data_IF_342238834336
#
_entry.id   IF_342238834336
#
_cell.length_a   1.000
_cell.length_b   1.000
_cell.length_c   1.000
_cell.angle_alpha   90.00
_cell.angle_beta   90.00
_cell.angle_gamma   90.00
#
_symmetry.space_group_name_H-M   'P 1'
#
loop_
_entity.id
_entity.type
_entity.pdbx_description
1 polymer ?
#
# COMPACT_ATOMS: atom_id res chain seq x y z
N UNK A 1 1.67 -24.45 21.26
CA UNK A 1 1.17 -23.63 22.17
C UNK A 1 0.94 -22.22 21.68
N UNK A 2 -0.54 -22.22 21.75
CA UNK A 2 -1.26 -21.30 21.71
C UNK A 2 -0.40 -19.85 22.40
N UNK A 3 0.00 -18.41 20.87
CA UNK A 3 0.75 -17.40 22.12
C UNK A 3 0.07 -16.38 22.72
N UNK A 4 0.48 -16.39 23.99
CA UNK A 4 -0.21 -15.47 24.62
C UNK A 4 -1.00 -14.01 24.18
N UNK A 5 -2.19 -13.57 24.68
CA UNK A 5 -3.15 -12.55 24.00
C UNK A 5 -2.31 -11.32 24.37
N UNK A 6 -1.95 -10.88 23.15
CA UNK A 6 -0.76 -9.19 22.96
C UNK A 6 -2.26 -7.92 23.60
N UNK A 7 -1.43 -7.10 23.26
CA UNK A 7 -2.08 -5.77 23.12
C UNK A 7 -3.38 -5.43 22.11
N UNK A 8 -3.08 -5.59 20.63
CA UNK A 8 -4.30 -5.66 19.97
C UNK A 8 -4.78 -6.47 19.91
N UNK A 9 -4.79 -7.74 20.48
CA UNK A 9 -6.32 -8.62 20.83
C UNK A 9 -6.91 -7.66 21.58
N UNK A 10 -6.75 -7.33 22.84
CA UNK A 10 -7.76 -6.44 23.84
C UNK A 10 -7.61 -5.56 22.76
N UNK A 11 -7.33 -4.63 22.08
CA UNK A 11 -8.07 -3.66 21.69
C UNK A 11 -8.87 -4.19 20.35
N UNK A 12 -8.90 -4.98 19.67
CA UNK A 12 -9.84 -5.67 18.45
C UNK A 12 -10.57 -6.20 19.39
N UNK A 13 -11.03 -6.62 20.71
CA UNK A 13 -11.95 -7.32 21.62
C UNK A 13 -13.16 -6.48 22.02
N UNK A 14 -11.72 -5.31 22.57
CA UNK A 14 -12.66 -3.54 23.26
C UNK A 14 -13.53 -3.09 21.99
N UNK A 15 -13.24 -3.09 20.73
CA UNK A 15 -13.90 -2.62 19.48
C UNK A 15 -14.95 -2.91 19.37
N UNK A 16 -14.76 -4.71 18.79
CA UNK A 16 -16.56 -5.55 18.99
C UNK A 16 -17.33 -5.42 20.22
N UNK A 17 -16.74 -5.04 21.95
CA UNK A 17 -17.27 -4.67 22.93
C UNK A 17 -18.48 -3.66 23.06
N UNK A 18 -17.75 -2.68 22.26
CA UNK A 18 -18.25 -1.22 22.34
C UNK A 18 -19.43 -1.16 20.92
N UNK A 19 -18.98 -1.94 19.64
CA UNK A 19 -19.82 -2.14 18.85
C UNK A 19 -21.14 -2.73 19.37
N UNK A 20 -21.24 -3.86 20.15
CA UNK A 20 -22.11 -4.52 20.70
C UNK A 20 -23.08 -3.86 21.46
N UNK A 21 -22.16 -2.74 22.45
CA UNK A 21 -22.96 -2.05 23.27
C UNK A 21 -23.65 -1.00 22.62
N UNK A 22 -23.31 -0.55 21.30
CA UNK A 22 -23.55 0.91 21.11
C UNK A 22 -24.82 -0.24 20.13
N UNK A 23 -24.67 -1.39 19.78
CA UNK A 23 -25.94 -2.34 19.07
C UNK A 23 -27.05 -1.98 19.93
N UNK A 24 -26.69 -2.54 21.59
CA UNK A 24 -27.76 -2.31 22.27
C UNK A 24 -28.49 -1.07 22.20
N UNK A 25 -27.84 -0.17 22.23
CA UNK A 25 -28.45 1.01 22.87
C UNK A 25 -29.21 1.97 21.65
N UNK A 26 -28.64 1.41 20.21
CA UNK A 26 -29.44 1.72 18.66
C UNK A 26 -31.04 0.43 18.57
N UNK A 27 -30.49 -0.77 19.09
CA UNK A 27 -31.55 -1.68 18.22
C UNK A 27 -31.50 -2.27 17.32
N UNK A 28 -32.52 -3.34 17.11
CA UNK A 28 -31.92 -4.14 16.45
C UNK A 28 -32.61 -3.76 15.02
N UNK A 29 -33.38 -3.17 15.12
CA UNK A 29 -34.37 -2.90 13.50
C UNK A 29 -33.40 -1.68 12.91
N UNK A 30 -32.78 -0.66 14.00
CA UNK A 30 -32.37 0.84 13.49
C UNK A 30 -30.82 -0.13 13.16
N UNK A 31 -29.95 -1.08 14.09
CA UNK A 31 -28.64 -1.62 13.35
C UNK A 31 -28.64 -2.36 12.19
N UNK A 32 -29.85 -3.38 12.10
CA UNK A 32 -30.04 -4.10 10.72
C UNK A 32 -30.21 -3.12 9.92
N UNK A 33 -31.12 -2.13 9.89
CA UNK A 33 -31.12 -1.16 8.39
C UNK A 33 -29.77 -0.46 8.27
N UNK A 34 -28.97 -0.02 9.28
CA UNK A 34 -27.96 0.45 9.21
C UNK A 34 -26.72 -0.11 8.67
N UNK A 35 -26.60 -1.31 8.96
CA UNK A 35 -25.85 -2.68 8.31
C UNK A 35 -26.15 -2.92 6.27
N UNK A 36 -27.44 -3.42 6.32
CA UNK A 36 -27.64 -4.00 5.23
C UNK A 36 -27.81 -2.05 4.25
N UNK A 37 -27.88 -0.67 4.53
CA UNK A 37 -27.67 -0.27 4.27
C UNK A 37 -26.45 0.39 3.50
N UNK A 38 -25.35 0.03 4.57
CA UNK A 38 -23.68 0.41 4.20
C UNK A 38 -23.38 -1.03 3.29
N UNK A 39 -23.98 -1.95 3.02
CA UNK A 39 -23.51 -3.11 2.92
C UNK A 39 -24.01 -3.04 0.95
N UNK A 40 -25.28 -2.44 0.91
CA UNK A 40 -25.82 -1.98 -0.27
C UNK A 40 -25.19 -0.86 -0.66
N UNK A 41 -24.92 0.58 -0.44
CA UNK A 41 -24.12 1.65 -1.08
C UNK A 41 -22.80 1.03 -1.29
N UNK A 42 -21.94 -0.19 -0.81
CA UNK A 42 -20.81 -0.85 -1.13
C UNK A 42 -20.84 -1.36 -2.42
N UNK A 43 -21.98 -2.26 -2.27
CA UNK A 43 -22.77 -3.12 -3.60
C UNK A 43 -23.03 -2.25 -4.55
N UNK A 44 -23.43 -1.00 -4.62
CA UNK A 44 -23.86 -0.82 -5.49
C UNK A 44 -22.81 0.67 -6.21
N UNK A 45 -22.04 1.30 -5.22
CA UNK A 45 -20.35 1.50 -5.83
C UNK A 45 -20.03 0.86 -6.73
N UNK A 46 -20.11 -0.66 -6.61
CA UNK A 46 -18.91 -1.36 -7.40
C UNK A 46 -20.01 -1.73 -9.11
N UNK A 47 -21.28 -1.72 -8.73
CA UNK A 47 -22.24 -1.39 -9.84
C UNK A 47 -21.56 -0.29 -10.78
N UNK A 48 -21.89 1.21 -10.27
CA UNK A 48 -22.04 2.08 -10.90
C UNK A 48 -20.81 2.91 -10.77
N UNK A 49 -19.80 2.42 -9.87
CA UNK A 49 -18.59 3.21 -9.82
C UNK A 49 -17.42 3.82 -11.73
N UNK A 50 -17.97 2.31 -13.25
CA UNK A 50 -18.01 2.50 -14.03
C UNK A 50 -18.57 3.44 -14.71
N UNK A 51 -19.45 3.81 -15.16
CA UNK A 51 -20.75 4.89 -15.33
C UNK A 51 -20.06 6.24 -14.66
N UNK A 52 -20.00 6.47 -13.78
CA UNK A 52 -19.34 7.68 -13.12
C UNK A 52 -17.66 8.15 -13.53
N UNK A 53 -17.35 6.54 -13.82
CA UNK A 53 -16.01 7.37 -14.32
C UNK A 53 -16.01 7.57 -15.59
N UNK A 54 -17.11 7.67 -16.39
CA UNK A 54 -16.97 7.63 -17.87
C UNK A 54 -17.84 9.01 -17.56
N UNK A 55 -18.07 9.39 -16.49
CA UNK A 55 -19.01 10.91 -16.61
C UNK A 55 -17.84 11.98 -16.46
N UNK A 56 -16.92 11.75 -14.95
CA UNK A 56 -15.65 12.76 -14.26
C UNK A 56 -15.02 12.78 -15.51
N UNK A 57 -14.68 11.44 -16.31
CA UNK A 57 -13.85 11.93 -17.66
C UNK A 57 -13.88 12.76 -18.70
N UNK A 58 -15.22 13.01 -18.81
CA UNK A 58 -15.54 14.18 -19.66
C UNK A 58 -15.86 15.29 -18.78
N UNK A 59 -16.51 15.50 -17.64
CA UNK A 59 -16.38 17.05 -17.35
C UNK A 59 -15.57 17.41 -16.23
N UNK A 60 -14.45 16.59 -15.64
CA UNK A 60 -13.56 17.09 -14.80
C UNK A 60 -12.32 16.88 -15.55
N UNK A 61 -11.39 18.15 -15.41
CA UNK A 61 -10.22 18.69 -16.45
C UNK A 61 -9.02 17.82 -15.58
N UNK A 62 -8.59 16.54 -16.23
CA UNK A 62 -7.48 16.16 -15.88
C UNK A 62 -7.68 14.89 -14.52
N UNK A 63 -8.68 14.13 -14.75
CA UNK A 63 -8.41 13.00 -13.19
C UNK A 63 -7.47 11.96 -13.66
N UNK A 64 -7.63 12.04 -14.90
CA UNK A 64 -6.86 10.60 -15.28
C UNK A 64 -6.93 9.47 -14.73
N UNK A 65 -5.65 9.05 -13.99
CA UNK A 65 -5.79 7.50 -12.78
C UNK A 65 -6.74 7.86 -11.48
N UNK A 66 -7.35 8.54 -11.35
CA UNK A 66 -7.95 8.92 -10.36
C UNK A 66 -9.54 8.68 -10.73
N UNK A 67 -10.22 8.47 -11.88
CA UNK A 67 -11.34 8.72 -12.04
C UNK A 67 -12.29 7.44 -11.53
N UNK A 68 -11.37 6.53 -11.67
CA UNK A 68 -11.92 5.04 -11.09
C UNK A 68 -11.90 4.94 -9.25
N UNK A 69 -11.32 5.61 -8.40
CA UNK A 69 -11.11 5.53 -6.73
C UNK A 69 -12.13 6.79 -6.72
N UNK A 70 -12.21 7.97 -6.94
CA UNK A 70 -13.53 8.86 -7.04
C UNK A 70 -14.84 8.58 -7.32
N UNK A 71 -14.69 7.74 -8.02
CA UNK A 71 -16.07 7.03 -8.67
C UNK A 71 -16.74 6.43 -7.61
N UNK A 72 -16.16 5.45 -7.11
CA UNK A 72 -15.99 4.55 -6.19
C UNK A 72 -16.60 5.22 -4.87
N UNK A 73 -15.77 6.10 -4.27
CA UNK A 73 -16.36 6.80 -3.59
C UNK A 73 -17.32 7.87 -3.30
N UNK A 74 -17.80 8.24 -4.49
CA UNK A 74 -18.81 9.02 -5.00
C UNK A 74 -19.80 8.59 -4.72
N UNK A 75 -19.84 7.23 -5.69
CA UNK A 75 -21.05 6.31 -6.18
C UNK A 75 -21.34 5.68 -4.47
N UNK A 76 -20.55 5.39 -3.55
CA UNK A 76 -21.10 4.73 -2.04
C UNK A 76 -21.41 5.12 -1.34
N UNK A 77 -21.14 6.82 -1.38
CA UNK A 77 -21.45 8.14 -0.26
C UNK A 77 -22.75 8.58 -0.98
N UNK A 78 -23.33 8.66 -1.67
CA UNK A 78 -24.24 9.24 -2.92
C UNK A 78 -25.49 7.64 -2.36
N UNK A 79 -25.04 6.71 -2.81
CA UNK A 79 -26.16 5.86 -2.53
C UNK A 79 -26.74 5.49 -1.08
N UNK A 80 -25.46 5.62 -0.12
CA UNK A 80 -25.58 5.81 1.28
C UNK A 80 -26.52 7.09 1.71
N UNK A 81 -26.42 8.30 1.42
CA UNK A 81 -26.92 9.15 1.90
C UNK A 81 -28.61 8.95 1.04
N UNK A 82 -28.63 8.15 0.03
CA UNK A 82 -29.91 8.07 -0.37
C UNK A 82 -30.87 7.17 0.32
N UNK A 83 -29.84 6.12 0.69
CA UNK A 83 -30.42 4.92 2.02
C UNK A 83 -30.35 5.50 3.08
N UNK A 84 -29.48 6.35 3.71
CA UNK A 84 -30.65 7.35 4.92
C UNK A 84 -31.41 7.16 5.28
N UNK A 85 -32.30 8.36 3.83
CA UNK A 85 -33.40 8.83 3.80
C UNK A 85 -34.87 7.66 4.02
N UNK A 86 -34.39 6.42 3.07
CA UNK A 86 -35.29 5.64 3.42
C UNK A 86 -35.25 4.86 4.38
N UNK A 87 -33.70 4.54 5.20
CA UNK A 87 -34.23 3.96 6.77
C UNK A 87 -34.58 5.01 7.71
N UNK A 88 -34.61 6.27 7.53
CA UNK A 88 -34.86 7.16 8.74
C UNK A 88 -36.82 7.12 8.19
N UNK A 89 -36.85 7.23 7.56
CA UNK A 89 -38.52 6.87 7.01
C UNK A 89 -38.66 5.61 7.38
N UNK A 90 -38.31 4.58 7.17
CA UNK A 90 -38.69 3.31 7.79
C UNK A 90 -39.12 3.46 9.53
N UNK A 91 -37.84 3.86 10.15
CA UNK A 91 -37.78 4.12 11.53
C UNK A 91 -38.29 5.41 12.08
N UNK A 92 -38.71 6.08 11.28
CA UNK A 92 -39.66 7.04 11.68
C UNK A 92 -41.33 6.77 11.94
N UNK A 93 -41.33 5.53 11.04
CA UNK A 93 -42.71 5.25 10.72
C UNK A 93 -43.14 3.86 11.84
N UNK A 94 -41.83 3.21 12.81
CA UNK A 94 -42.47 2.22 13.16
C UNK A 94 -42.39 2.63 14.79
N UNK A 95 -43.27 1.88 15.36
CA UNK A 95 -44.19 2.28 16.81
C UNK A 95 -43.08 2.46 18.06
N UNK A 96 -43.75 3.50 18.70
CA UNK A 96 -42.61 4.12 19.82
C UNK A 96 -42.58 2.54 20.85
N UNK A 97 -43.84 1.79 20.84
CA UNK A 97 -43.17 0.47 21.59
C UNK A 97 -42.02 -0.50 21.02
N UNK A 98 -42.23 -0.95 19.55
CA UNK A 98 -40.96 -1.01 18.76
C UNK A 98 -39.20 -0.52 19.45
N UNK A 99 -39.52 1.01 19.01
CA UNK A 99 -38.25 1.63 19.60
C UNK A 99 -37.78 1.08 21.34
N UNK A 100 -39.17 1.19 21.96
CA UNK A 100 -38.16 0.69 23.51
C UNK A 100 -38.64 -0.65 23.39
N UNK A 101 -38.92 -1.32 22.95
CA UNK A 101 -38.91 -2.74 23.44
C UNK A 101 -37.56 -3.18 24.07
N UNK A 102 -37.58 -4.08 24.81
CA UNK A 102 -36.09 -4.74 25.37
C UNK A 102 -35.22 -5.50 24.28
N UNK A 103 -36.32 -6.28 23.94
CA UNK A 103 -36.47 -7.52 22.91
C UNK A 103 -35.67 -6.67 21.91
N UNK A 104 -36.09 -5.91 21.05
CA UNK A 104 -35.55 -4.92 19.89
C UNK A 104 -33.95 -4.69 20.36
N UNK A 105 -33.58 -4.10 21.85
CA UNK A 105 -32.58 -3.65 22.54
C UNK A 105 -31.51 -4.80 22.51
N UNK A 106 -32.03 -5.79 22.92
CA UNK A 106 -31.54 -7.24 23.23
C UNK A 106 -30.57 -7.71 21.92
N UNK A 107 -31.86 -7.97 20.99
CA UNK A 107 -31.10 -8.25 19.32
C UNK A 107 -30.13 -7.39 18.76
N UNK A 108 -30.91 -6.32 19.25
CA UNK A 108 -29.47 -4.95 18.80
C UNK A 108 -27.99 -5.58 19.21
N UNK A 109 -27.53 -6.05 19.54
CA UNK A 109 -26.11 -6.63 20.00
C UNK A 109 -25.74 -7.36 18.47
N UNK A 110 -26.84 -8.40 18.14
CA UNK A 110 -26.47 -9.02 17.03
C UNK A 110 -25.59 -7.87 15.77
N UNK A 111 -26.34 -7.18 14.94
CA UNK A 111 -25.99 -6.56 14.30
C UNK A 111 -24.93 -5.59 14.64
N UNK A 112 -24.93 -5.26 16.06
CA UNK A 112 -23.40 -4.18 16.70
C UNK A 112 -22.52 -5.20 16.76
N UNK A 113 -22.28 -6.63 17.26
CA UNK A 113 -20.98 -7.95 16.90
C UNK A 113 -20.67 -7.79 15.47
N UNK A 114 -21.27 -7.88 14.21
CA UNK A 114 -21.16 -7.61 12.94
C UNK A 114 -20.44 -6.85 12.30
N UNK A 115 -21.15 -5.38 12.97
CA UNK A 115 -20.49 -4.17 12.84
C UNK A 115 -19.01 -3.86 13.39
N UNK A 116 -19.04 -4.55 14.70
CA UNK A 116 -17.53 -4.78 15.60
C UNK A 116 -16.76 -5.78 14.92
N UNK A 117 -17.06 -6.85 14.45
CA UNK A 117 -15.84 -7.43 13.77
C UNK A 117 -15.86 -6.91 12.53
N UNK A 118 -16.64 -5.89 11.80
CA UNK A 118 -15.91 -5.04 10.75
C UNK A 118 -15.30 -4.04 10.88
N UNK A 119 -15.64 -3.47 11.62
CA UNK A 119 -14.32 -2.64 12.33
C UNK A 119 -13.25 -3.01 12.56
N UNK A 120 -13.10 -4.03 13.85
CA UNK A 120 -11.73 -4.81 13.98
C UNK A 120 -11.13 -5.06 12.77
N UNK A 121 -11.59 -5.95 11.64
CA UNK A 121 -11.10 -6.05 10.39
C UNK A 121 -10.48 -4.95 9.62
N UNK A 122 -10.85 -3.96 10.08
CA UNK A 122 -10.10 -2.87 9.09
C UNK A 122 -9.43 -2.10 9.86
N UNK A 123 -9.80 -2.18 11.50
CA UNK A 123 -8.49 -2.11 12.08
C UNK A 123 -7.00 -2.50 11.91
N UNK A 124 -7.45 -3.73 12.44
CA UNK A 124 -6.17 -4.90 12.17
C UNK A 124 -5.66 -4.54 10.37
N UNK A 125 -6.33 -4.98 9.46
CA UNK A 125 -5.58 -4.20 8.15
C UNK A 125 -4.70 -2.98 8.10
N UNK A 126 -5.61 -1.92 9.07
CA UNK A 126 -4.74 -0.38 8.70
C UNK A 126 -3.60 -0.76 10.11
N UNK A 127 -3.77 -1.08 10.71
CA UNK A 127 -2.33 -1.74 12.10
C UNK A 127 -1.21 -2.79 11.57
N UNK A 128 -1.61 -3.30 10.27
CA UNK A 128 -0.68 -3.99 9.95
C UNK A 128 0.13 -3.06 8.57
N UNK A 129 -0.82 -2.58 7.55
CA UNK A 129 0.05 -1.63 6.68
C UNK A 129 0.10 -0.18 7.18
N UNK A 130 0.48 0.44 8.18
CA UNK A 130 0.47 1.50 8.87
C UNK A 130 1.54 0.92 9.41
N UNK A 131 2.89 1.13 9.04
CA UNK A 131 4.76 0.61 9.60
C UNK A 131 4.76 1.74 10.98
N UNK A 132 3.97 2.18 11.53
CA UNK A 132 4.03 2.96 12.89
C UNK A 132 5.00 2.46 13.66
N UNK A 133 5.05 1.58 14.06
CA UNK A 133 6.07 1.03 14.91
C UNK A 133 6.77 -0.50 14.48
N UNK A 134 7.73 -1.26 14.77
CA UNK A 134 8.40 -1.96 15.00
C UNK A 134 7.34 -2.55 15.70
N UNK A 135 7.24 -2.63 16.96
CA UNK A 135 6.24 -3.05 18.12
C UNK A 135 4.92 -3.55 17.53
N UNK A 136 4.38 -2.02 17.24
CA UNK A 136 3.06 -1.89 16.72
C UNK A 136 2.84 -3.19 16.05
N UNK A 137 3.55 -3.58 14.50
CA UNK A 137 3.77 -4.00 13.55
C UNK A 137 4.03 -5.93 13.75
N UNK A 138 4.89 -5.94 14.96
CA UNK A 138 5.09 -7.77 15.42
C UNK A 138 3.96 -7.54 16.60
N UNK A 139 3.16 -6.97 17.11
CA UNK A 139 1.75 -7.55 17.89
C UNK A 139 0.74 -7.23 16.75
N UNK A 140 0.29 -6.97 15.85
CA UNK A 140 -0.59 -6.88 15.12
C UNK A 140 -0.37 -8.58 14.12
N UNK A 141 0.88 -8.53 13.99
CA UNK A 141 1.06 -10.42 13.47
C UNK A 141 1.33 -11.20 14.18
N UNK A 142 1.52 -11.26 15.20
CA UNK A 142 1.09 -12.25 16.43
C UNK A 142 -0.95 -12.66 16.96
N UNK A 143 -1.32 -11.21 16.53
CA UNK A 143 -2.72 -11.42 16.86
C UNK A 143 -3.29 -12.53 16.31
N UNK A 144 -4.39 -13.23 17.65
CA UNK A 144 -4.83 -14.27 17.46
C UNK A 144 -6.45 -14.07 16.58
N UNK A 145 -6.63 -13.09 16.91
CA UNK A 145 -8.13 -12.50 17.00
C UNK A 145 -7.96 -11.58 15.36
N UNK A 146 -6.67 -11.21 14.75
CA UNK A 146 -6.72 -10.86 13.55
C UNK A 146 -6.91 -11.82 12.55
N UNK A 147 -6.57 -12.87 12.77
CA UNK A 147 -5.67 -14.05 11.71
C UNK A 147 -7.43 -14.80 11.85
N UNK A 148 -8.10 -14.53 12.55
CA UNK A 148 -9.61 -15.14 12.13
C UNK A 148 -10.53 -14.52 11.81
N UNK A 149 -10.50 -13.20 11.59
CA UNK A 149 -11.21 -12.49 11.27
C UNK A 149 -11.43 -11.65 9.91
N UNK A 150 -10.35 -11.66 9.36
CA UNK A 150 -9.67 -11.19 8.26
C UNK A 150 -10.76 -11.52 6.90
N UNK A 151 -11.50 -10.87 6.36
CA UNK A 151 -12.34 -11.57 5.32
C UNK A 151 -10.82 -11.40 4.18
N UNK A 152 -10.89 -12.77 3.84
CA UNK A 152 -9.80 -13.11 3.00
C UNK A 152 -9.30 -11.47 2.26
N UNK A 153 -7.62 -11.02 2.06
CA UNK A 153 -7.71 -10.13 2.41
C UNK A 153 -7.31 -10.14 0.27
N UNK A 154 -6.96 -11.00 -0.07
CA UNK A 154 -6.99 -11.54 -1.69
C UNK A 154 -8.07 -10.97 -1.98
N UNK A 155 -9.42 -11.75 -1.54
CA UNK A 155 -11.23 -11.46 -2.33
C UNK A 155 -11.09 -9.95 -2.36
N UNK A 156 -10.41 -9.07 -1.22
CA UNK A 156 -10.88 -7.81 -1.06
C UNK A 156 -10.00 -6.59 -2.57
N UNK A 157 -8.47 -7.67 -2.32
CA UNK A 157 -7.59 -7.01 -3.42
C UNK A 157 -8.24 -7.63 -5.01
N UNK A 158 -8.45 -9.10 -5.17
CA UNK A 158 -9.26 -8.95 -5.93
C UNK A 158 -10.68 -7.84 -6.68
N UNK A 159 -10.85 -7.39 -5.19
CA UNK A 159 -12.05 -6.64 -5.67
C UNK A 159 -11.77 -5.22 -5.90
N UNK A 160 -10.52 -4.84 -5.57
CA UNK A 160 -10.44 -3.26 -5.47
C UNK A 160 -9.45 -3.13 -6.59
N UNK A 161 -8.23 -4.30 -6.32
CA UNK A 161 -7.50 -3.99 -7.72
C UNK A 161 -7.57 -3.48 -9.25
N UNK A 162 -8.98 -3.80 -9.67
CA UNK A 162 -9.11 -3.03 -11.13
C UNK A 162 -9.33 -1.22 -11.39
N UNK A 163 -9.64 -0.92 -9.71
CA UNK A 163 -10.19 0.34 -9.13
C UNK A 163 -8.82 1.18 -8.93
N UNK A 164 -7.94 0.59 -8.38
CA UNK A 164 -7.05 1.30 -7.65
C UNK A 164 -5.81 1.11 -8.06
N UNK A 165 -5.48 -0.28 -9.23
CA UNK A 165 -3.60 -0.52 -9.53
C UNK A 165 -3.56 0.45 -10.50
N UNK A 166 -4.04 1.11 -11.48
CA UNK A 166 -3.60 2.05 -12.31
C UNK A 166 -3.12 3.55 -11.21
N UNK A 167 -4.12 3.99 -11.09
CA UNK A 167 -3.53 4.90 -9.69
C UNK A 167 -2.17 4.83 -8.52
N UNK A 168 -2.25 3.84 -8.02
CA UNK A 168 -1.27 2.93 -7.09
C UNK A 168 -0.26 3.16 -8.25
N UNK A 169 0.10 2.41 -9.29
CA UNK A 169 0.78 1.95 -9.99
C UNK A 169 1.78 3.64 -10.27
N UNK A 170 0.55 4.40 -11.05
CA UNK A 170 0.95 5.91 -11.48
C UNK A 170 1.64 6.68 -10.64
N UNK A 171 1.25 6.45 -8.72
CA UNK A 171 1.94 7.14 -7.74
C UNK A 171 2.80 6.26 -7.55
N UNK A 172 3.42 5.21 -7.67
CA UNK A 172 4.36 4.04 -7.60
C UNK A 172 5.68 4.54 -8.21
N UNK A 173 5.34 5.12 -9.48
CA UNK A 173 5.89 5.52 -10.53
C UNK A 173 7.20 6.95 -10.40
N UNK A 174 5.78 7.68 -9.14
CA UNK A 174 6.23 8.87 -9.20
C UNK A 174 7.41 8.93 -8.20
N UNK A 175 7.58 7.79 -7.54
CA UNK A 175 8.52 7.37 -6.18
C UNK A 175 9.67 6.50 -7.53
N UNK A 176 9.89 6.36 -8.61
CA UNK A 176 10.69 6.51 -9.08
C UNK A 176 11.16 7.10 -10.35
N UNK A 177 12.16 7.26 -10.79
CA UNK A 177 12.92 8.15 -11.78
C UNK A 177 13.40 7.11 -13.06
N UNK A 178 12.69 7.57 -14.30
CA UNK A 178 13.01 6.74 -15.36
C UNK A 178 14.46 6.57 -15.47
N UNK A 179 15.26 5.24 -16.04
CA UNK A 179 16.15 4.88 -16.18
C UNK A 179 16.93 6.34 -17.39
N UNK A 180 18.49 6.62 -17.62
CA UNK A 180 18.93 7.29 -18.29
C UNK A 180 17.90 8.73 -18.20
N UNK A 181 17.09 9.31 -17.46
CA UNK A 181 16.52 10.39 -17.24
C UNK A 181 17.21 11.20 -17.01
N UNK A 182 17.54 12.71 -17.09
CA UNK A 182 18.28 13.81 -16.57
C UNK A 182 17.02 14.68 -15.68
N UNK A 183 16.07 14.39 -15.01
CA UNK A 183 15.06 15.00 -13.88
C UNK A 183 15.67 14.61 -12.68
N UNK A 184 15.88 15.76 -12.15
CA UNK A 184 16.08 15.94 -10.42
C UNK A 184 15.03 16.04 -9.48
N UNK A 185 14.70 15.13 -9.31
CA UNK A 185 13.45 15.39 -8.58
C UNK A 185 13.66 16.07 -6.92
N UNK A 186 14.02 17.31 -6.44
CA UNK A 186 13.98 17.74 -5.30
C UNK A 186 12.95 17.36 -4.41
N UNK A 187 14.17 16.62 -2.82
CA UNK A 187 13.19 15.54 -2.22
C UNK A 187 12.71 17.28 -1.12
N UNK A 188 11.70 17.06 -0.46
CA UNK A 188 11.34 18.33 0.59
C UNK A 188 11.93 17.87 1.83
N UNK A 189 13.28 17.07 1.71
CA UNK A 189 13.90 16.60 3.53
C UNK A 189 15.40 16.35 2.76
N UNK A 190 16.11 16.34 3.73
CA UNK A 190 16.96 16.08 3.48
C UNK A 190 17.45 14.49 4.88
N UNK A 191 18.40 13.74 5.01
CA UNK A 191 18.58 12.95 6.33
C UNK A 191 20.17 12.35 6.30
N UNK A 192 20.64 12.48 7.60
CA UNK A 192 22.16 11.65 7.45
C UNK A 192 21.78 10.69 8.06
N UNK A 193 20.90 10.69 8.98
CA UNK A 193 20.33 9.05 10.01
C UNK A 193 19.83 8.76 9.39
N UNK A 194 20.37 7.64 8.56
CA UNK A 194 19.68 6.57 7.84
C UNK A 194 19.86 5.14 8.14
N UNK A 195 19.85 3.49 7.83
CA UNK A 195 20.60 3.05 8.22
C UNK A 195 20.64 1.68 7.26
N UNK A 196 22.19 1.50 6.82
CA UNK A 196 22.38 0.55 5.91
C UNK A 196 21.70 -0.87 6.03
N UNK A 197 20.97 -1.57 5.34
CA UNK A 197 19.70 -2.44 5.01
C UNK A 197 20.36 -3.82 4.56
N UNK A 198 21.36 -4.00 4.46
CA UNK A 198 21.99 -5.65 3.84
C UNK A 198 21.15 -6.71 4.00
N UNK A 199 20.03 -6.78 4.90
CA UNK A 199 19.02 -7.74 5.28
C UNK A 199 18.22 -7.78 3.87
N UNK A 200 17.58 -6.31 3.26
CA UNK A 200 16.84 -6.25 2.38
C UNK A 200 17.67 -6.07 1.24
N UNK A 201 18.39 -5.90 1.06
CA UNK A 201 19.07 -6.00 -0.13
C UNK A 201 19.90 -7.46 -0.94
N UNK A 202 19.54 -8.47 0.28
CA UNK A 202 19.53 -9.49 0.03
C UNK A 202 18.06 -10.09 -0.67
N UNK A 203 17.01 -9.72 -0.08
CA UNK A 203 15.19 -10.12 -0.55
C UNK A 203 15.48 -9.45 -1.62
N UNK A 204 15.63 -8.12 -2.05
CA UNK A 204 15.65 -7.36 -3.16
C UNK A 204 16.03 -8.39 -4.23
N UNK A 205 17.48 -8.63 -4.05
CA UNK A 205 18.00 -9.74 -5.24
C UNK A 205 17.12 -10.98 -5.24
N UNK A 206 17.06 -11.46 -4.64
CA UNK A 206 16.04 -12.56 -4.12
C UNK A 206 14.46 -12.51 -5.57
N UNK A 207 14.25 -11.32 -4.94
CA UNK A 207 12.94 -10.91 -5.72
C UNK A 207 13.13 -10.39 -7.43
N UNK A 208 14.01 -9.73 -7.77
CA UNK A 208 14.57 -9.47 -9.09
C UNK A 208 15.25 -10.60 -9.98
N UNK A 209 15.82 -11.69 -8.99
CA UNK A 209 16.07 -13.17 -9.75
C UNK A 209 14.60 -14.03 -10.15
N UNK A 210 13.87 -13.64 -9.19
CA UNK A 210 12.45 -14.67 -9.13
C UNK A 210 11.86 -14.08 -10.50
N UNK A 211 11.33 -12.61 -10.89
CA UNK A 211 11.07 -12.22 -11.88
C UNK A 211 12.24 -12.29 -13.24
N UNK A 212 13.48 -12.59 -13.64
CA UNK A 212 14.42 -12.78 -14.12
C UNK A 212 13.64 -14.15 -14.42
N UNK A 213 14.08 -15.67 -13.25
CA UNK A 213 13.85 -16.91 -13.91
C UNK A 213 12.17 -17.09 -14.33
N UNK A 214 11.10 -15.99 -14.31
CA UNK A 214 10.31 -16.33 -15.00
C UNK A 214 10.07 -15.73 -16.06
N UNK A 215 10.70 -14.95 -16.35
CA UNK A 215 11.04 -14.15 -17.93
C UNK A 215 12.01 -15.43 -18.79
N UNK A 216 12.49 -16.58 -18.29
CA UNK A 216 13.55 -17.14 -18.59
C UNK A 216 14.94 -16.83 -18.63
N UNK A 217 15.70 -16.12 -17.59
CA UNK A 217 17.07 -15.71 -17.94
C UNK A 217 17.36 -15.91 -16.64
N UNK A 218 18.80 -16.21 -16.63
CA UNK A 218 19.74 -16.37 -15.57
C UNK A 218 19.72 -15.45 -14.62
N UNK A 219 19.92 -15.91 -13.53
CA UNK A 219 20.10 -15.16 -12.13
C UNK A 219 21.28 -14.06 -11.90
N UNK A 220 21.07 -12.89 -11.55
CA UNK A 220 22.07 -12.08 -11.50
C UNK A 220 22.88 -12.20 -10.12
N UNK A 221 24.22 -12.23 -9.73
CA UNK A 221 24.78 -12.38 -9.11
C UNK A 221 25.23 -10.98 -8.37
N UNK A 222 25.48 -11.16 -6.87
CA UNK A 222 25.56 -10.23 -6.26
C UNK A 222 26.79 -9.66 -6.31
N UNK A 223 27.40 -8.34 -6.45
CA UNK A 223 28.32 -7.49 -6.74
C UNK A 223 28.62 -6.54 -5.83
N UNK A 224 29.72 -6.89 -5.18
CA UNK A 224 30.28 -5.78 -3.67
C UNK A 224 31.09 -4.60 -4.05
N UNK A 225 31.12 -4.55 -5.24
CA UNK A 225 31.87 -3.13 -5.86
C UNK A 225 30.71 -2.39 -6.46
N UNK A 226 29.60 -2.93 -7.17
CA UNK A 226 28.12 -1.81 -7.73
C UNK A 226 27.74 -1.86 -6.40
N UNK A 227 27.79 -3.11 -5.42
CA UNK A 227 27.36 -2.63 -4.07
C UNK A 227 27.40 -0.97 -3.41
N UNK A 228 28.77 -0.79 -3.66
CA UNK A 228 29.41 0.22 -2.64
C UNK A 228 29.13 1.43 -3.79
N UNK A 229 29.26 1.74 -5.11
CA UNK A 229 28.52 2.82 -5.71
C UNK A 229 26.85 3.15 -5.15
N UNK A 230 26.13 2.06 -5.29
CA UNK A 230 24.89 1.89 -5.10
C UNK A 230 24.42 2.53 -3.57
N UNK A 231 25.18 1.95 -2.67
CA UNK A 231 24.91 2.20 -1.26
C UNK A 231 25.70 4.15 -1.45
N UNK A 232 26.42 4.46 -2.07
CA UNK A 232 27.26 5.87 -1.85
C UNK A 232 26.31 6.64 -3.07
N UNK A 233 25.86 6.46 -3.83
CA UNK A 233 24.55 7.27 -4.41
C UNK A 233 23.07 7.31 -3.28
N UNK A 234 22.73 6.45 -2.78
CA UNK A 234 21.35 5.95 -1.88
C UNK A 234 22.06 7.51 -0.90
N UNK A 235 22.93 7.42 -0.24
CA UNK A 235 23.45 8.38 0.62
C UNK A 235 23.68 9.76 0.42
N UNK A 236 23.89 9.91 -0.84
CA UNK A 236 24.05 11.03 -1.57
C UNK A 236 22.64 12.02 -1.39
N UNK A 237 22.14 11.24 -1.98
CA UNK A 237 20.20 11.62 -2.60
C UNK A 237 20.09 11.67 -1.61
N UNK A 238 20.00 11.39 -0.23
CA UNK A 238 19.59 11.54 0.82
C UNK A 238 20.32 12.83 2.08
N UNK A 239 21.11 12.63 1.79
CA UNK A 239 21.83 14.35 2.43
C UNK A 239 21.71 15.12 1.83
N UNK A 240 21.51 15.04 0.59
CA UNK A 240 21.56 16.27 0.30
C UNK A 240 20.10 16.63 -0.64
N UNK A 241 19.46 16.23 -0.71
CA UNK A 241 17.82 15.84 -0.54
C UNK A 241 17.12 16.26 -2.19
N UNK A 242 17.75 15.11 -2.89
CA UNK A 242 17.29 14.74 -4.17
C UNK A 242 17.30 13.49 -4.95
N UNK A 243 16.44 13.18 -5.76
CA UNK A 243 16.18 11.92 -6.13
C UNK A 243 16.71 11.97 -7.59
N UNK A 244 17.50 11.20 -8.23
CA UNK A 244 18.22 11.45 -9.68
C UNK A 244 19.38 10.62 -10.12
N UNK A 245 19.11 10.26 -11.07
CA UNK A 245 20.57 9.09 -11.83
C UNK A 245 21.69 10.18 -12.06
N UNK A 246 21.35 11.61 -12.20
CA UNK A 246 22.83 12.22 -12.00
C UNK A 246 22.93 13.24 -10.85
N UNK A 247 24.35 13.00 -10.39
CA UNK A 247 24.31 14.06 -9.31
C UNK A 247 24.09 15.57 -9.52
N UNK A 248 23.92 16.23 -8.60
CA UNK A 248 23.70 17.89 -8.73
C UNK A 248 24.93 18.27 -9.65
N UNK A 249 26.12 17.62 -9.47
CA UNK A 249 27.12 18.14 -10.07
C UNK A 249 27.31 17.46 -11.56
N UNK A 250 26.27 16.44 -12.16
CA UNK A 250 26.35 15.90 -13.22
C UNK A 250 26.73 14.73 -14.20
N UNK A 251 27.63 13.85 -12.59
CA UNK A 251 27.94 12.92 -12.75
C UNK A 251 26.97 11.68 -12.95
N UNK A 252 27.03 10.85 -14.00
CA UNK A 252 26.06 10.16 -14.31
C UNK A 252 26.62 8.34 -13.29
N UNK A 253 25.56 7.39 -13.64
CA UNK A 253 26.09 6.28 -13.23
C UNK A 253 27.50 5.53 -13.36
N UNK A 254 27.65 5.90 -14.62
CA UNK A 254 28.88 5.31 -15.33
C UNK A 254 29.72 6.17 -14.75
N UNK A 255 29.88 7.30 -14.67
CA UNK A 255 30.80 7.97 -14.16
C UNK A 255 31.09 7.26 -12.58
N UNK A 256 30.05 7.47 -11.97
CA UNK A 256 30.02 7.17 -10.56
C UNK A 256 30.58 5.57 -10.42
N UNK A 257 30.11 4.63 -11.58
CA UNK A 257 31.24 3.13 -11.40
C UNK A 257 32.46 3.09 -12.02
N UNK A 258 33.10 3.88 -12.97
CA UNK A 258 34.07 4.87 -13.13
C UNK A 258 34.91 4.44 -12.09
N UNK A 259 34.65 5.76 -11.45
CA UNK A 259 35.63 6.21 -9.94
C UNK A 259 35.52 5.17 -9.26
N UNK A 260 34.64 4.60 -9.23
CA UNK A 260 34.97 3.40 -7.85
C UNK A 260 35.57 2.55 -8.95
N UNK A 261 36.44 2.39 -10.24
CA UNK A 261 37.30 1.15 -10.37
C UNK A 261 36.34 0.20 -10.88
N UNK A 262 35.10 0.32 -11.14
CA UNK A 262 34.09 -0.79 -11.77
C UNK A 262 34.26 -0.67 -13.22
N UNK A 263 34.81 -2.15 -13.59
CA UNK A 263 34.90 -2.24 -15.17
C UNK A 263 33.42 -3.16 -15.72
N UNK A 264 33.09 -2.34 -16.81
CA UNK A 264 31.95 -2.91 -17.34
C UNK A 264 32.19 -2.89 -19.26
N UNK A 265 31.06 -3.29 -19.79
CA UNK A 265 31.22 -2.77 -21.32
C UNK A 265 29.68 -2.70 -21.22
N UNK A 266 28.14 -2.87 -21.01
CA UNK A 266 27.04 -2.58 -20.73
C UNK A 266 26.75 -2.30 -18.82
N UNK A 267 26.11 -1.52 -18.96
CA UNK A 267 25.62 -1.38 -17.65
C UNK A 267 24.22 -0.67 -16.97
N UNK A 268 23.55 -0.24 -16.15
CA UNK A 268 22.22 0.61 -15.98
C UNK A 268 21.91 0.66 -14.57
N UNK A 269 21.08 1.71 -14.21
CA UNK A 269 20.55 1.87 -13.06
C UNK A 269 19.28 1.79 -12.94
N UNK A 270 18.64 1.22 -11.84
CA UNK A 270 17.16 1.76 -11.21
C UNK A 270 17.27 2.64 -9.99
N UNK A 271 16.64 3.47 -9.73
CA UNK A 271 16.44 4.21 -8.84
C UNK A 271 14.97 4.04 -8.05
N UNK A 272 14.59 3.59 -6.49
CA UNK A 272 13.25 3.61 -5.61
C UNK A 272 13.59 4.51 -4.61
N UNK A 273 12.76 5.27 -4.54
CA UNK A 273 12.01 5.61 -2.93
C UNK A 273 11.05 5.45 -2.28
N UNK A 274 10.54 4.25 -1.57
CA UNK A 274 9.30 3.65 -1.27
C UNK A 274 9.21 3.79 0.41
N UNK A 275 8.18 3.03 0.69
CA UNK A 275 7.71 3.36 2.65
C UNK A 275 8.40 1.40 2.55
N UNK A 276 8.10 -0.03 1.72
CA UNK A 276 8.90 -0.55 1.89
C UNK A 276 9.63 -1.23 0.69
N UNK A 277 10.09 -2.60 0.82
CA UNK A 277 10.82 -3.12 0.02
C UNK A 277 9.87 -3.24 -1.47
N UNK A 278 8.72 -4.19 -0.98
CA UNK A 278 7.69 -5.00 -1.91
C UNK A 278 7.20 -3.41 -2.96
N UNK A 279 7.34 -2.45 -1.96
CA UNK A 279 6.66 -1.23 -2.57
C UNK A 279 7.56 -0.37 -3.66
N UNK A 280 8.93 -0.97 -3.56
CA UNK A 280 10.04 -0.94 -4.37
C UNK A 280 10.02 -1.32 -5.43
N UNK A 281 10.12 -2.57 -5.24
CA UNK A 281 10.03 -3.49 -6.18
C UNK A 281 9.01 -3.53 -7.38
N UNK A 282 8.11 -3.55 -6.87
CA UNK A 282 6.73 -3.72 -7.75
C UNK A 282 6.89 -1.83 -8.42
N UNK A 283 7.11 -0.61 -8.02
CA UNK A 283 7.40 0.65 -8.91
C UNK A 283 8.22 0.33 -9.60
N UNK A 284 9.03 -0.50 -9.12
CA UNK A 284 10.37 -0.57 -10.32
C UNK A 284 9.79 -1.76 -11.40
N UNK A 285 8.98 -2.79 -11.19
CA UNK A 285 8.52 -3.72 -12.26
C UNK A 285 7.24 -3.40 -13.11
N UNK A 286 6.74 -1.74 -12.65
CA UNK A 286 5.49 -1.39 -13.29
C UNK A 286 6.02 -0.64 -14.27
N UNK A 287 7.18 0.24 -13.85
CA UNK A 287 7.97 1.15 -15.11
C UNK A 287 8.57 -0.28 -15.91
N UNK A 288 7.95 0.39 -17.33
CA UNK A 288 8.77 -0.13 -18.38
C UNK A 288 10.50 0.06 -18.81
N UNK A 289 10.81 1.34 -18.28
CA UNK A 289 12.50 1.28 -18.43
C UNK A 289 12.96 0.29 -16.96
N UNK A 290 12.80 0.66 -16.06
CA UNK A 290 12.87 0.28 -14.81
C UNK A 290 12.76 -1.19 -14.99
N UNK A 291 12.14 -2.06 -15.65
CA UNK A 291 11.80 -3.59 -15.97
C UNK A 291 12.44 -4.02 -17.34
N UNK A 292 12.98 -3.43 -18.09
CA UNK A 292 13.65 -3.26 -19.00
C UNK A 292 15.21 -3.68 -18.72
N UNK A 293 15.48 -2.60 -17.59
CA UNK A 293 16.85 -3.28 -16.95
C UNK A 293 17.30 -4.35 -15.87
N UNK A 294 15.82 -4.61 -15.22
CA UNK A 294 16.00 -5.78 -14.39
C UNK A 294 15.88 -7.30 -15.69
N UNK A 295 15.53 -7.14 -16.31
CA UNK A 295 15.25 -8.36 -17.47
C UNK A 295 15.94 -8.14 -18.65
N UNK A 296 17.28 -7.52 -18.85
CA UNK A 296 18.25 -7.48 -19.60
C UNK A 296 19.16 -8.71 -19.50
N UNK A 297 19.31 -9.60 -21.13
CA UNK A 297 19.91 -10.38 -20.91
C UNK A 297 21.28 -10.18 -21.03
N UNK A 298 21.59 -9.07 -20.97
CA UNK A 298 23.37 -8.83 -20.92
C UNK A 298 23.69 -8.64 -19.51
N UNK A 299 23.19 -8.41 -18.63
CA UNK A 299 23.70 -8.27 -16.96
C UNK A 299 23.75 -9.63 -16.77
N UNK A 300 24.64 -9.47 -15.85
CA UNK A 300 25.29 -10.84 -15.11
C UNK A 300 25.13 -10.62 -13.50
N UNK A 301 25.48 -9.15 -13.18
CA UNK A 301 26.29 -9.08 -11.93
C UNK A 301 25.16 -7.75 -11.41
N UNK A 302 24.79 -7.57 -10.28
CA UNK A 302 23.67 -6.49 -9.72
C UNK A 302 24.61 -6.12 -8.32
N UNK A 303 24.82 -4.65 -8.24
CA UNK A 303 24.71 -4.11 -6.75
C UNK A 303 23.78 -3.41 -6.54
N UNK A 304 23.35 -3.67 -4.89
CA UNK A 304 21.69 -3.15 -4.69
C UNK A 304 22.33 -2.33 -3.48
N UNK A 305 22.27 -1.20 -3.07
CA UNK A 305 22.59 -0.11 -2.19
C UNK A 305 20.96 0.05 -1.65
N UNK A 306 20.33 -0.53 -0.19
CA UNK A 306 19.71 0.09 0.54
C UNK A 306 19.65 0.74 1.50
N UNK A 307 19.20 2.36 1.96
CA UNK A 307 19.20 3.13 3.09
C UNK A 307 17.54 2.72 3.19
N UNK A 308 17.96 3.16 4.60
CA UNK A 308 16.72 3.57 5.76
C UNK A 308 16.39 4.86 6.41
N UNK A 309 15.60 5.74 5.48
CA UNK A 309 15.66 6.87 6.82
C UNK A 309 14.63 7.18 7.49
N UNK A 310 14.36 6.01 7.86
CA UNK A 310 12.64 5.96 8.94
C UNK A 310 11.42 6.52 8.12
N UNK A 311 10.95 7.26 9.10
CA UNK A 311 9.97 8.70 8.58
C UNK A 311 9.71 8.70 6.96
N UNK A 312 11.00 8.51 6.37
CA UNK A 312 10.96 9.44 4.65
C UNK A 312 11.20 8.10 3.94
N UNK A 313 10.98 6.69 4.27
CA UNK A 313 11.23 5.34 3.64
C UNK A 313 12.27 4.51 3.11
N UNK A 314 12.29 4.29 2.41
CA UNK A 314 13.60 3.33 2.32
C UNK A 314 14.25 4.08 0.53
N UNK A 315 15.74 4.19 0.37
CA UNK A 315 16.29 4.52 -0.55
C UNK A 315 17.10 3.43 -1.27
N UNK A 316 16.65 3.03 -2.72
CA UNK A 316 17.20 2.11 -3.37
C UNK A 316 17.74 2.48 -4.44
N UNK A 317 18.96 1.89 -4.48
CA UNK A 317 19.85 2.08 -5.84
C UNK A 317 20.37 1.17 -6.70
N UNK A 318 19.70 0.07 -7.32
CA UNK A 318 20.48 -0.65 -8.24
C UNK A 318 20.88 -0.70 -9.28
N UNK A 319 22.39 -0.79 -9.48
CA UNK A 319 23.81 -1.04 -10.03
C UNK A 319 23.98 -2.39 -10.87
N UNK A 320 23.67 -2.06 -12.44
CA UNK A 320 23.68 -3.64 -13.52
C UNK A 320 24.81 -3.68 -13.90
N UNK A 321 25.61 -4.75 -14.14
CA UNK A 321 26.58 -4.86 -15.13
C UNK A 321 26.55 -6.19 -15.73
N UNK A 322 27.00 -6.34 -17.11
CA UNK A 322 27.72 -7.80 -17.79
C UNK A 322 29.09 -8.47 -17.01
#
# INVERSE_FOLDING_TARGET
MHAPMNWVDALLIAVVLLAIWAGWNRGFLAGSLGLFGWIASVCFGFVFYPFLAKIIERYVPSPGVWSAPLSLIIAITATRLLLSFIIDAILSAASVRVHRSAINHAAGMIPGFINGLILASILSALLFSLSISKDVADAARSSIVADNFVMPAEWLNEKLSPVFDKAVNRSMNKLTVEPESNEIVKLPFKTSDFIERSDLEAKMLEMVNKERRKAGLPSLAADSALRKVALAHSADMFKRGYFAHLTPEGANPFDRMREANVHFTLAGENLALAQTLSLAHEGLMNSEGHRENILRPGFGRIGIGILDGGRYGIMVSQEFRN
#
